data_IF_954685892352
#
_entry.id   IF_954685892352
#
_cell.length_a   1.000
_cell.length_b   1.000
_cell.length_c   1.000
_cell.angle_alpha   90.00
_cell.angle_beta   90.00
_cell.angle_gamma   90.00
#
_symmetry.space_group_name_H-M   'P 1'
#
loop_
_entity.id
_entity.type
_entity.pdbx_description
1 polymer ?
#
# COMPACT_ATOMS: atom_id res chain seq x y z
N UNK A 1 2.70 9.95 -13.46
CA UNK A 1 2.32 10.60 -12.21
C UNK A 1 1.62 11.42 -11.94
N UNK A 2 1.81 12.69 -12.53
CA UNK A 2 1.01 14.05 -12.27
C UNK A 2 -0.93 13.68 -12.45
N UNK A 3 -0.80 12.73 -13.35
CA UNK A 3 -2.69 12.58 -13.27
C UNK A 3 -3.29 11.90 -12.27
N UNK A 4 -2.30 10.67 -11.98
CA UNK A 4 -2.72 10.07 -10.69
C UNK A 4 -2.74 10.91 -9.78
N UNK A 5 -1.43 11.61 -9.27
CA UNK A 5 -1.51 12.44 -7.81
C UNK A 5 -3.18 13.60 -8.15
N UNK A 6 -3.15 14.57 -9.10
CA UNK A 6 -4.33 15.31 -9.53
C UNK A 6 -5.82 14.74 -9.28
N UNK A 7 -5.66 13.52 -9.84
CA UNK A 7 -6.95 12.56 -9.14
C UNK A 7 -7.15 12.63 -7.76
N UNK A 8 -6.09 12.22 -7.06
CA UNK A 8 -6.23 11.68 -5.68
C UNK A 8 -6.50 13.43 -4.80
N UNK A 9 -5.36 14.26 -5.22
CA UNK A 9 -5.76 15.55 -4.34
C UNK A 9 -7.16 15.89 -4.99
N UNK A 10 -7.39 15.62 -6.25
CA UNK A 10 -9.03 16.57 -6.40
C UNK A 10 -9.60 15.69 -5.22
N UNK A 11 -9.96 13.77 -5.07
CA UNK A 11 -10.46 13.77 -4.31
C UNK A 11 -10.79 14.08 -2.82
N UNK A 12 -9.44 13.73 -2.48
CA UNK A 12 -9.07 13.92 -1.04
C UNK A 12 -10.16 16.24 -0.87
N UNK A 13 -9.67 17.00 -1.52
CA UNK A 13 -10.19 18.18 -1.49
C UNK A 13 -11.52 18.30 -1.40
N UNK A 14 -12.07 17.32 -2.31
CA UNK A 14 -13.77 17.15 -2.53
C UNK A 14 -14.31 16.74 -0.99
N UNK A 15 -13.78 15.64 -0.35
CA UNK A 15 -14.02 15.18 0.81
C UNK A 15 -13.79 15.91 1.85
N UNK A 16 -12.74 17.08 1.77
CA UNK A 16 -11.96 17.80 3.00
C UNK A 16 -10.95 16.32 4.38
N UNK A 17 -10.56 15.46 3.82
CA UNK A 17 -9.62 14.50 3.84
C UNK A 17 -8.18 14.79 4.14
N UNK A 18 -7.93 14.72 4.94
CA UNK A 18 -6.22 15.14 4.93
C UNK A 18 -5.70 14.01 5.83
N UNK A 19 -6.47 13.07 5.77
CA UNK A 19 -5.43 11.69 5.85
C UNK A 19 -5.02 10.51 5.00
N UNK A 20 -4.57 9.75 4.32
CA UNK A 20 -4.33 8.34 3.82
C UNK A 20 -4.20 7.14 4.86
N UNK A 21 -3.79 6.28 4.32
CA UNK A 21 -3.38 4.88 4.98
C UNK A 21 -3.14 4.31 3.39
N UNK A 22 -1.84 3.90 3.58
CA UNK A 22 -1.19 2.68 2.50
C UNK A 22 -0.42 1.78 3.07
N UNK A 23 -0.89 0.54 2.59
CA UNK A 23 0.10 -0.87 2.72
C UNK A 23 1.43 -0.36 1.67
N UNK A 24 2.34 -0.47 2.61
CA UNK A 24 3.70 -0.27 1.90
C UNK A 24 4.75 -1.81 2.37
N UNK A 25 4.81 -2.44 0.99
CA UNK A 25 5.31 -3.43 0.97
C UNK A 25 6.71 -3.58 0.83
N UNK A 26 6.85 -2.45 0.11
CA UNK A 26 8.11 -2.38 -0.31
C UNK A 26 8.33 -2.85 -1.83
N UNK A 27 7.36 -3.41 -2.60
CA UNK A 27 7.69 -3.57 -4.00
C UNK A 27 7.26 -2.73 -4.89
N UNK A 28 7.43 -2.79 -6.27
CA UNK A 28 7.07 -1.62 -6.81
C UNK A 28 5.64 -1.27 -7.12
N UNK A 29 4.35 -1.37 -6.80
CA UNK A 29 2.96 -0.83 -6.96
C UNK A 29 2.76 -0.53 -5.46
N UNK A 30 3.24 -0.72 -4.63
CA UNK A 30 3.31 -0.24 -3.32
C UNK A 30 4.22 1.42 -3.44
N UNK A 31 5.18 0.77 -3.75
CA UNK A 31 6.06 2.49 -4.21
C UNK A 31 5.38 3.48 -5.10
N UNK A 32 5.28 3.19 -6.12
CA UNK A 32 4.30 4.22 -6.96
C UNK A 32 3.34 4.96 -6.21
N UNK A 33 2.41 4.01 -5.81
CA UNK A 33 1.29 4.56 -5.18
C UNK A 33 1.89 5.61 -3.85
N UNK A 34 2.69 5.10 -3.13
CA UNK A 34 3.22 6.01 -2.11
C UNK A 34 3.88 7.43 -3.00
N UNK A 35 4.41 7.28 -3.41
CA UNK A 35 4.96 8.46 -4.39
C UNK A 35 3.93 9.73 -5.49
N UNK A 36 2.31 8.98 -5.93
CA UNK A 36 1.57 9.24 -5.98
C UNK A 36 0.67 10.24 -4.50
N UNK A 37 0.46 9.47 -3.41
CA UNK A 37 -0.05 10.52 -2.64
C UNK A 37 0.99 11.43 -2.18
N UNK A 38 2.30 11.55 -2.05
CA UNK A 38 3.67 12.59 -1.86
C UNK A 38 3.33 13.39 -2.54
N UNK A 39 2.67 13.19 -3.97
CA UNK A 39 2.95 14.38 -5.15
C UNK A 39 1.54 15.25 -4.36
N UNK A 40 0.40 14.52 -4.64
CA UNK A 40 -0.85 14.84 -4.44
C UNK A 40 -1.30 15.81 -2.84
N UNK A 41 -0.54 15.25 -1.62
CA UNK A 41 -0.22 16.54 -0.40
C UNK A 41 0.38 17.55 -0.45
N UNK A 42 1.58 17.08 -1.68
CA UNK A 42 2.66 18.54 -2.23
C UNK A 42 1.75 19.74 -2.40
N UNK A 43 0.71 19.31 -3.77
CA UNK A 43 0.01 20.09 -4.11
C UNK A 43 -0.92 20.84 -3.63
N UNK A 44 -1.65 19.93 -2.30
CA UNK A 44 -2.84 19.91 -1.16
C UNK A 44 -1.66 21.24 -0.48
N UNK A 45 -0.36 21.11 -0.31
CA UNK A 45 -0.02 21.69 0.78
C UNK A 45 -0.32 21.23 2.47
N UNK A 46 -0.20 19.66 2.34
CA UNK A 46 -0.69 19.24 3.57
C UNK A 46 0.53 18.30 3.64
N UNK A 47 0.56 18.29 5.02
CA UNK A 47 2.11 17.72 5.69
C UNK A 47 1.97 16.25 5.51
N UNK A 48 3.17 15.76 4.27
CA UNK A 48 3.09 14.31 4.25
C UNK A 48 3.00 13.03 5.37
N UNK A 49 3.17 13.69 6.77
CA UNK A 49 3.04 13.05 7.97
C UNK A 49 1.98 12.48 8.30
N UNK A 50 0.35 13.02 7.25
CA UNK A 50 -0.86 12.45 7.04
C UNK A 50 -0.68 11.14 6.03
N UNK A 51 0.45 10.82 5.62
CA UNK A 51 0.79 9.48 4.66
C UNK A 51 0.76 8.83 5.82
N UNK A 52 0.07 7.84 6.56
CA UNK A 52 -0.29 6.66 7.06
C UNK A 52 0.53 5.45 6.55
N UNK A 53 1.95 5.24 5.86
CA UNK A 53 2.32 4.14 5.76
C UNK A 53 2.98 2.89 6.43
N UNK A 54 2.05 1.51 6.39
CA UNK A 54 2.18 0.51 7.65
C UNK A 54 2.44 -0.72 6.42
N UNK A 55 3.80 -1.46 7.15
CA UNK A 55 4.24 -2.33 6.81
C UNK A 55 3.94 -4.02 7.98
N UNK A 56 3.16 -4.86 6.97
CA UNK A 56 2.40 -6.17 8.16
C UNK A 56 2.92 -7.14 7.72
N UNK A 57 3.94 -7.83 8.06
CA UNK A 57 5.01 -8.75 7.63
C UNK A 57 4.19 -9.76 8.51
N UNK A 58 3.83 -11.52 7.86
CA UNK A 58 3.91 -12.66 8.18
C UNK A 58 4.55 -13.74 7.43
N UNK A 59 4.07 -14.93 7.74
CA UNK A 59 5.51 -15.75 7.43
C UNK A 59 5.96 -15.92 6.29
N UNK A 60 5.93 -15.38 5.21
CA UNK A 60 6.71 -15.25 4.04
C UNK A 60 7.39 -13.89 3.68
N UNK A 61 7.29 -12.68 4.98
CA UNK A 61 8.07 -11.38 4.50
C UNK A 61 9.63 -11.79 5.03
N UNK A 62 10.37 -10.91 3.66
CA UNK A 62 11.56 -11.10 4.01
C UNK A 62 11.97 -9.79 4.35
N UNK A 63 13.26 -9.67 5.03
CA UNK A 63 14.06 -8.91 5.66
C UNK A 63 13.95 -7.50 4.64
N UNK A 64 14.41 -7.94 3.40
CA UNK A 64 15.09 -7.22 2.12
C UNK A 64 13.49 -6.11 2.42
N UNK A 65 12.17 -7.05 1.76
CA UNK A 65 11.11 -5.75 1.53
C UNK A 65 11.10 -5.15 3.13
N UNK A 66 11.09 -5.90 4.27
CA UNK A 66 10.66 -4.62 5.42
C UNK A 66 11.80 -3.81 4.99
N UNK A 67 12.91 -3.59 4.96
CA UNK A 67 14.17 -2.64 4.80
C UNK A 67 13.68 -1.29 3.58
N UNK A 68 13.27 -2.67 2.76
CA UNK A 68 12.86 -0.91 1.32
C UNK A 68 11.94 -0.58 1.76
N UNK A 69 10.44 -0.54 2.81
CA UNK A 69 9.60 -0.02 2.99
C UNK A 69 9.98 1.17 3.88
N UNK A 70 10.68 0.60 5.18
CA UNK A 70 11.52 1.82 5.91
C UNK A 70 12.00 2.52 5.27
N UNK A 71 12.97 2.45 4.22
CA UNK A 71 13.98 3.84 4.16
C UNK A 71 13.03 4.59 2.66
N UNK A 72 11.91 3.91 1.91
CA UNK A 72 10.86 4.41 1.35
C UNK A 72 10.27 5.66 2.09
N UNK A 73 9.62 5.11 3.74
CA UNK A 73 9.09 5.99 4.16
C UNK A 73 10.38 7.20 4.73
N UNK A 74 11.02 6.61 5.62
CA UNK A 74 12.08 7.63 5.77
C UNK A 74 12.07 8.96 4.28
N UNK A 75 12.92 8.37 3.38
CA UNK A 75 13.45 9.42 2.73
C UNK A 75 12.02 10.26 2.22
N UNK A 76 10.72 9.92 2.01
CA UNK A 76 9.29 10.81 1.48
C UNK A 76 9.15 11.67 3.03
N UNK A 77 9.53 11.75 4.02
CA UNK A 77 9.10 11.91 5.01
C UNK A 77 8.01 11.51 5.42
N UNK A 78 7.63 10.89 5.30
CA UNK A 78 6.09 9.71 5.52
C UNK A 78 5.87 9.38 7.20
N UNK A 79 4.80 9.06 7.44
CA UNK A 79 4.42 8.28 8.53
C UNK A 79 4.66 6.63 8.19
N UNK A 80 5.58 6.00 9.32
CA UNK A 80 5.56 4.71 9.44
C UNK A 80 5.33 3.73 10.06
N UNK A 81 4.79 2.65 10.38
CA UNK A 81 4.28 1.70 11.46
C UNK A 81 4.48 0.23 10.43
N UNK A 82 5.10 -0.48 11.63
CA UNK A 82 5.18 -2.28 11.40
C UNK A 82 4.06 -2.71 12.28
N UNK A 83 3.19 -3.70 11.44
CA UNK A 83 2.36 -4.25 12.17
C UNK A 83 2.66 -5.60 12.09
N UNK A 84 2.98 -6.50 13.04
CA UNK A 84 2.97 -7.81 13.02
C UNK A 84 1.98 -8.79 12.85
N UNK A 85 1.21 -9.08 11.42
CA UNK A 85 -0.03 -9.92 12.01
C UNK A 85 -0.06 -11.45 11.86
N UNK A 86 1.34 -12.22 12.12
CA UNK A 86 1.47 -13.58 12.30
C UNK A 86 0.32 -13.78 13.55
N UNK A 87 0.44 -13.69 14.22
CA UNK A 87 -0.48 -13.98 15.68
C UNK A 87 -1.93 -13.90 14.88
N UNK A 88 -2.54 -13.00 14.65
CA UNK A 88 -3.95 -12.64 14.37
C UNK A 88 -3.92 -13.76 13.31
N UNK A 89 -3.28 -14.29 12.04
CA UNK A 89 -3.58 -15.37 11.18
C UNK A 89 -3.79 -16.26 11.58
N UNK A 90 -2.17 -16.79 12.75
CA UNK A 90 -2.55 -17.85 13.27
C UNK A 90 -3.80 -18.34 14.07
N UNK A 91 -4.12 -17.10 14.93
CA UNK A 91 -5.52 -17.36 15.74
C UNK A 91 -6.39 -17.79 14.80
N UNK A 92 -6.85 -17.06 13.75
CA UNK A 92 -7.64 -16.85 12.41
C UNK A 92 -7.60 -18.94 11.62
N UNK A 93 -6.58 -19.04 11.50
CA UNK A 93 -6.59 -20.56 10.93
C UNK A 93 -6.94 -21.51 12.16
N UNK A 94 -6.61 -21.16 14.19
CA UNK A 94 -7.27 -21.80 14.56
C UNK A 94 -8.72 -22.26 14.70
N UNK A 95 -9.84 -20.96 14.23
CA UNK A 95 -10.60 -20.71 14.22
C UNK A 95 -11.31 -21.56 13.35
N UNK A 96 -11.02 -21.62 12.02
CA UNK A 96 -11.53 -22.33 11.10
C UNK A 96 -11.07 -23.69 10.92
N UNK A 97 -9.66 -23.79 11.66
CA UNK A 97 -9.46 -25.46 12.05
C UNK A 97 -8.26 -25.84 10.35
N UNK A 98 -8.26 -24.58 9.87
CA UNK A 98 -6.83 -24.92 8.54
C UNK A 98 -5.97 -25.48 9.51
N UNK A 99 -4.39 -25.86 8.59
CA UNK A 99 -3.56 -26.34 8.58
C UNK A 99 -2.28 -25.30 8.43
N UNK A 100 -1.76 -25.02 9.00
CA UNK A 100 -0.44 -23.92 9.10
C UNK A 100 0.50 -24.17 7.75
N UNK A 101 0.19 -25.85 8.32
CA UNK A 101 1.70 -26.17 7.41
C UNK A 101 1.19 -26.33 5.64
N UNK A 102 -0.10 -25.88 5.49
CA UNK A 102 -0.72 -26.35 3.74
C UNK A 102 -0.63 -24.87 3.56
N UNK A 103 0.19 -25.01 2.32
CA UNK A 103 0.24 -23.62 1.76
C UNK A 103 -0.78 -23.34 0.63
N UNK A 104 -2.31 -23.59 0.70
CA UNK A 104 -2.80 -23.03 -0.23
C UNK A 104 -3.38 -22.23 -0.78
N UNK A 105 -4.58 -21.81 -1.28
CA UNK A 105 -5.47 -20.36 -0.98
C UNK A 105 -5.83 -19.74 -0.02
N UNK A 106 -6.28 -20.46 0.69
CA UNK A 106 -6.86 -20.40 2.00
C UNK A 106 -5.56 -19.93 2.90
N UNK A 107 -4.58 -20.33 2.90
CA UNK A 107 -3.49 -19.84 3.99
C UNK A 107 -2.94 -18.23 2.84
N UNK A 108 -3.44 -17.98 1.60
CA UNK A 108 -3.03 -16.47 0.92
C UNK A 108 -3.41 -15.92 1.40
N UNK A 109 -4.85 -16.39 0.84
CA UNK A 109 -6.42 -15.16 1.39
C UNK A 109 -6.41 -14.67 2.39
N UNK A 110 -5.73 -15.75 3.67
CA UNK A 110 -5.95 -15.29 5.12
C UNK A 110 -5.17 -14.02 5.37
N UNK A 111 -3.96 -14.42 5.03
CA UNK A 111 -3.04 -13.02 5.29
C UNK A 111 -3.42 -12.09 4.42
N UNK A 112 -3.99 -12.39 2.96
CA UNK A 112 -4.51 -10.55 1.95
C UNK A 112 -5.43 -9.93 3.08
N UNK A 113 -6.46 -10.99 3.56
CA UNK A 113 -7.89 -10.45 4.41
C UNK A 113 -6.94 -9.40 5.41
N UNK A 114 -6.48 -10.29 5.91
CA UNK A 114 -5.85 -9.65 7.49
C UNK A 114 -5.45 -8.38 7.43
N UNK A 115 -4.14 -8.03 6.15
CA UNK A 115 -3.80 -6.61 5.76
C UNK A 115 -4.88 -5.80 6.05
N UNK A 116 -5.96 -6.01 4.71
CA UNK A 116 -6.94 -5.50 4.33
C UNK A 116 -7.82 -4.90 5.76
N UNK A 117 -8.00 -5.62 6.26
CA UNK A 117 -8.90 -5.63 7.82
C UNK A 117 -8.15 -4.23 8.33
N UNK A 118 -6.77 -4.82 8.82
CA UNK A 118 -6.28 -3.58 9.31
C UNK A 118 -6.14 -1.91 8.99
N UNK A 119 -5.48 -2.04 7.18
CA UNK A 119 -5.77 -0.77 6.48
C UNK A 119 -7.37 -0.17 6.87
N UNK A 120 -8.12 -0.86 6.71
CA UNK A 120 -9.42 -0.45 6.38
C UNK A 120 -10.15 0.17 8.20
N UNK A 121 -9.37 -0.63 9.41
CA UNK A 121 -9.67 -0.09 10.71
C UNK A 121 -9.09 1.08 11.28
N UNK A 122 -7.49 0.93 9.94
CA UNK A 122 -6.42 2.34 10.96
C UNK A 122 -7.05 3.62 10.07
N UNK A 123 -7.58 3.01 8.60
CA UNK A 123 -8.23 4.53 7.98
C UNK A 123 -9.36 4.96 9.03
N UNK A 124 -10.49 4.46 9.10
CA UNK A 124 -11.29 4.31 10.32
C UNK A 124 -10.69 5.71 11.75
N UNK A 125 -9.67 4.88 12.24
CA UNK A 125 -8.83 5.35 13.29
C UNK A 125 -8.09 6.88 12.99
N UNK A 126 -7.73 7.22 11.58
CA UNK A 126 -7.34 8.47 11.23
C UNK A 126 -8.08 9.44 10.59
N UNK A 127 -9.69 8.72 9.98
CA UNK A 127 -10.55 9.82 9.59
C UNK A 127 -9.93 9.74 8.16
N UNK A 128 -9.34 8.68 7.22
CA UNK A 128 -8.56 8.68 6.26
C UNK A 128 -9.31 7.95 5.48
N UNK A 129 -8.11 7.88 3.99
CA UNK A 129 -8.57 7.42 2.78
C UNK A 129 -7.57 5.89 2.92
N UNK A 130 -7.89 4.91 2.53
CA UNK A 130 -7.30 3.26 2.11
C UNK A 130 -7.08 3.67 0.83
N UNK A 131 -5.93 3.88 0.33
CA UNK A 131 -5.11 3.86 -1.15
C UNK A 131 -4.88 2.67 -1.47
N UNK A 132 -5.32 2.29 -2.76
CA UNK A 132 -5.20 1.09 -3.53
C UNK A 132 -3.58 1.31 -4.22
N UNK A 133 -3.06 -0.32 -4.04
CA UNK A 133 -1.96 -0.41 -4.79
C UNK A 133 -1.85 -1.10 -6.15
N UNK A 134 -3.23 -1.77 -6.49
CA UNK A 134 -3.41 -2.99 -7.45
C UNK A 134 -3.31 -2.24 -8.35
N UNK A 135 -3.05 -2.49 -9.81
CA UNK A 135 -2.65 -2.14 -10.94
C UNK A 135 -3.56 -2.45 -12.43
N UNK A 136 -3.89 -1.66 -13.04
CA UNK A 136 -4.52 -2.25 -14.51
C UNK A 136 -4.57 -3.81 -14.88
N UNK A 137 -3.27 -4.52 -15.16
CA UNK A 137 -3.21 -5.88 -15.34
C UNK A 137 -3.66 -7.13 -14.19
N UNK A 138 -3.31 -6.64 -12.75
CA UNK A 138 -3.71 -7.36 -11.56
C UNK A 138 -5.69 -7.62 -12.18
N UNK A 139 -5.88 -6.41 -12.22
CA UNK A 139 -7.47 -6.35 -12.31
C UNK A 139 -8.15 -6.61 -13.54
N UNK A 140 -7.44 -6.39 -14.80
CA UNK A 140 -7.72 -6.88 -16.02
C UNK A 140 -8.11 -8.79 -16.11
N UNK A 141 -6.72 -9.38 -15.42
CA UNK A 141 -6.23 -10.85 -15.05
C UNK A 141 -7.75 -10.99 -14.17
N UNK A 142 -8.33 -10.37 -12.81
CA UNK A 142 -8.41 -11.05 -11.59
C UNK A 142 -7.36 -11.56 -10.50
N UNK A 143 -6.37 -11.06 -11.16
CA UNK A 143 -5.06 -11.43 -9.99
C UNK A 143 -5.10 -10.51 -8.68
N UNK A 144 -6.20 -10.96 -8.07
CA UNK A 144 -5.92 -10.96 -6.58
C UNK A 144 -6.78 -11.16 -5.76
N UNK A 145 -6.79 -11.22 -4.15
CA UNK A 145 -7.83 -11.99 -3.46
C UNK A 145 -9.32 -11.12 -3.20
N UNK A 146 -9.84 -12.10 -3.29
CA UNK A 146 -11.47 -10.90 -3.14
C UNK A 146 -11.67 -10.69 -1.64
N UNK A 147 -12.07 -9.59 -1.55
CA UNK A 147 -12.27 -8.94 -0.30
C UNK A 147 -10.92 -8.89 0.57
N UNK A 148 -9.93 -9.07 -0.35
CA UNK A 148 -8.64 -8.89 0.33
C UNK A 148 -7.40 -7.66 -0.33
N UNK A 149 -6.58 -8.02 -0.77
CA UNK A 149 -5.52 -6.85 -1.69
C UNK A 149 -5.98 -5.95 -2.59
N UNK A 150 -7.48 -6.10 -3.54
CA UNK A 150 -7.96 -5.65 -4.26
C UNK A 150 -8.64 -4.34 -3.32
N UNK A 151 -9.06 -4.50 -2.32
CA UNK A 151 -10.10 -3.33 -1.46
C UNK A 151 -9.08 -2.18 -1.02
N UNK A 152 -9.62 -0.91 -1.46
CA UNK A 152 -9.67 -0.04 -1.34
C UNK A 152 -10.79 1.48 -1.57
N UNK A 153 -10.36 1.97 -0.79
CA UNK A 153 -11.00 3.33 -0.78
C UNK A 153 -11.23 4.47 -2.23
N UNK A 154 -9.53 4.47 -2.51
CA UNK A 154 -9.31 5.12 -3.56
C UNK A 154 -8.02 4.10 -4.59
N UNK A 155 -8.03 3.62 -5.83
CA UNK A 155 -7.07 3.11 -5.82
C UNK A 155 -6.25 4.14 -7.15
N UNK A 156 -5.26 3.97 -6.66
CA UNK A 156 -4.22 5.07 -7.42
C UNK A 156 -3.84 4.49 -8.69
N UNK A 157 -3.23 3.23 -8.80
CA UNK A 157 -2.56 2.54 -10.03
C UNK A 157 -3.57 1.84 -10.79
N UNK A 158 -4.83 1.91 -11.00
CA UNK A 158 -5.70 1.23 -11.51
C UNK A 158 -5.82 1.13 -13.32
N UNK A 159 -5.48 2.21 -13.76
CA UNK A 159 -4.94 2.67 -15.18
C UNK A 159 -4.04 2.50 -15.49
N UNK A 160 -2.65 2.10 -14.57
CA UNK A 160 -1.10 1.54 -14.70
C UNK A 160 -0.89 0.04 -15.08
N UNK A 161 -0.42 -0.03 -16.16
CA UNK A 161 -0.31 -1.55 -16.88
C UNK A 161 1.18 -1.75 -16.18
N UNK A 162 1.27 -2.96 -15.56
CA UNK A 162 2.26 -3.81 -14.57
C UNK A 162 3.92 -3.02 -14.94
N UNK A 163 4.22 -3.12 -16.52
CA UNK A 163 5.24 -2.98 -17.32
C UNK A 163 5.51 -0.89 -16.98
N UNK A 164 4.35 -0.47 -17.11
CA UNK A 164 4.51 1.12 -17.19
C UNK A 164 5.09 1.52 -14.95
N UNK A 165 4.10 0.91 -14.18
CA UNK A 165 4.86 0.88 -12.84
C UNK A 165 6.11 1.03 -12.83
N UNK A 166 7.09 -0.19 -13.49
CA UNK A 166 8.01 -0.13 -13.21
C UNK A 166 9.07 1.11 -13.61
N UNK A 167 8.43 1.33 -14.90
CA UNK A 167 9.62 2.81 -15.31
C UNK A 167 9.11 4.11 -15.05
N UNK A 168 7.95 4.39 -14.47
CA UNK A 168 7.55 5.31 -13.98
C UNK A 168 8.13 5.56 -12.38
N UNK A 169 8.38 4.39 -12.00
CA UNK A 169 8.92 4.31 -10.56
C UNK A 169 10.44 4.77 -10.79
N UNK A 170 10.75 3.93 -11.87
CA UNK A 170 12.25 4.57 -12.32
C UNK A 170 12.43 6.17 -12.42
N UNK A 171 11.67 6.06 -13.14
CA UNK A 171 11.59 7.96 -13.64
C UNK A 171 11.60 8.44 -12.58
N UNK A 172 10.68 8.60 -11.66
CA UNK A 172 10.56 8.98 -10.30
C UNK A 172 12.26 9.08 -9.49
N UNK A 173 12.87 7.54 -9.50
CA UNK A 173 14.13 7.92 -8.96
C UNK A 173 14.94 8.52 -9.82
N UNK A 174 14.93 8.91 -10.89
CA UNK A 174 16.26 9.29 -11.85
C UNK A 174 16.12 10.85 -11.45
N UNK A 175 14.55 11.85 -11.15
CA UNK A 175 14.34 12.94 -11.22
C UNK A 175 14.30 13.36 -9.67
N UNK A 176 14.46 12.64 -9.07
CA UNK A 176 14.50 12.49 -7.38
C UNK A 176 16.39 12.98 -6.96
N UNK A 177 16.11 13.46 -5.67
CA UNK A 177 17.76 14.37 -5.57
C UNK A 177 18.34 13.26 -3.82
N UNK A 178 19.46 12.65 -3.93
CA UNK A 178 19.53 12.15 -2.69
C UNK A 178 19.26 10.38 -1.99
N UNK A 179 18.74 10.16 -1.56
CA UNK A 179 18.74 8.84 -1.07
C UNK A 179 17.56 8.16 -1.79
N UNK A 180 16.58 9.05 -2.60
CA UNK A 180 15.58 8.08 -3.66
C UNK A 180 16.20 7.31 -4.78
N UNK A 181 17.35 7.91 -5.25
CA UNK A 181 18.27 7.28 -6.15
C UNK A 181 18.40 5.68 -5.68
N UNK A 182 18.65 5.04 -4.66
CA UNK A 182 19.09 3.74 -4.64
C UNK A 182 17.71 2.81 -5.02
#
# INVERSE_FOLDING_TARGET
ITMQATGLATRLAHTGINNVVLGLSGGLDSTLALIVCVHAFDMLGIDRKNIHTVTMPCFGTTKRTKSNAEKLAEAYNVSFEEINITAAVRQHFIDIKHDESVTDITYENSQARERTKILMNLSNKYGGLVIGTGDLSELALGWATYNGDHMSMYAVNVSIPKTLVRYLTAYEAEISDGELKT
#
